data_IF_852113925301
#
_entry.id   IF_852113925301
#
_cell.length_a   1.000
_cell.length_b   1.000
_cell.length_c   1.000
_cell.angle_alpha   90.00
_cell.angle_beta   90.00
_cell.angle_gamma   90.00
#
_symmetry.space_group_name_H-M   'P 1'
#
loop_
_entity.id
_entity.type
_entity.pdbx_description
1 polymer ?
#
# COMPACT_ATOMS: atom_id res chain seq x y z
N UNK A 1 16.28 -1.76 -17.06
CA UNK A 1 17.11 -1.82 -15.99
C UNK A 1 17.93 -0.46 -15.69
N UNK A 2 17.83 0.08 -14.28
CA UNK A 2 18.25 1.19 -14.12
C UNK A 2 19.94 1.19 -13.67
N UNK A 3 20.88 1.40 -14.32
CA UNK A 3 22.56 1.47 -13.42
C UNK A 3 22.44 1.46 -12.28
N UNK A 4 21.70 2.79 -11.47
CA UNK A 4 21.45 2.66 -10.16
C UNK A 4 21.31 2.07 -9.46
N UNK A 5 20.74 0.42 -9.71
CA UNK A 5 20.29 -0.53 -8.79
C UNK A 5 21.55 -1.76 -9.37
N UNK A 6 22.96 -1.31 -9.64
CA UNK A 6 24.14 -2.21 -9.69
C UNK A 6 24.96 -2.07 -8.76
N UNK A 7 25.78 -2.55 -8.21
CA UNK A 7 26.60 -2.92 -6.95
C UNK A 7 27.65 -1.93 -7.59
N UNK A 8 28.38 -1.70 -8.63
CA UNK A 8 29.19 -0.94 -8.91
C UNK A 8 28.99 0.58 -8.78
N UNK A 9 27.41 1.01 -9.13
CA UNK A 9 27.18 2.49 -8.92
C UNK A 9 27.37 2.62 -7.41
N UNK A 10 26.70 1.20 -6.41
CA UNK A 10 26.95 1.95 -4.67
C UNK A 10 28.02 2.05 -4.67
N UNK A 11 29.27 1.58 -5.53
CA UNK A 11 30.62 1.72 -4.75
C UNK A 11 31.35 3.31 -5.34
N UNK A 12 31.26 3.86 -6.49
CA UNK A 12 31.29 4.62 -7.56
C UNK A 12 30.85 6.22 -6.29
N UNK A 13 29.39 5.61 -5.65
CA UNK A 13 28.98 7.14 -5.20
C UNK A 13 29.14 6.81 -3.16
N UNK A 14 29.63 5.41 -3.05
CA UNK A 14 30.04 5.70 -1.64
C UNK A 14 31.46 5.48 -1.14
N UNK A 15 32.65 5.14 -1.92
CA UNK A 15 34.18 4.90 -1.82
C UNK A 15 34.29 6.68 -2.44
N UNK A 16 33.54 7.06 -3.81
CA UNK A 16 33.81 7.82 -4.49
C UNK A 16 35.25 7.82 -5.30
N UNK A 17 34.87 6.82 -6.12
CA UNK A 17 36.45 5.77 -6.90
C UNK A 17 36.11 6.06 -8.23
N UNK A 18 36.48 5.64 -9.35
CA UNK A 18 36.32 5.77 -10.67
C UNK A 18 35.41 4.33 -10.92
N UNK A 19 34.76 4.59 -12.01
CA UNK A 19 34.03 2.91 -12.52
C UNK A 19 34.81 1.74 -12.47
N UNK A 20 36.14 2.32 -13.38
CA UNK A 20 37.01 1.00 -12.91
C UNK A 20 37.69 0.50 -11.76
N UNK A 21 37.68 1.19 -10.49
CA UNK A 21 38.41 0.58 -9.66
C UNK A 21 37.18 0.11 -9.07
N UNK A 22 35.85 0.62 -8.43
CA UNK A 22 35.14 -0.24 -8.21
C UNK A 22 34.46 -1.65 -9.18
N UNK A 23 34.83 -1.64 -10.64
CA UNK A 23 34.81 -2.48 -11.00
C UNK A 23 35.52 -4.12 -10.52
N UNK A 24 37.11 -3.09 -10.17
CA UNK A 24 38.39 -3.88 -9.78
C UNK A 24 37.70 -4.64 -8.64
N UNK A 25 37.28 -3.75 -7.35
CA UNK A 25 36.94 -4.50 -6.57
C UNK A 25 35.89 -5.26 -6.06
N UNK A 26 35.05 -5.27 -7.08
CA UNK A 26 33.90 -6.35 -7.17
C UNK A 26 34.50 -7.67 -7.67
N UNK A 27 35.66 -7.80 -8.72
CA UNK A 27 36.20 -9.02 -9.27
C UNK A 27 37.16 -9.78 -8.53
N UNK A 28 37.85 -8.73 -7.83
CA UNK A 28 38.86 -8.85 -6.88
C UNK A 28 38.36 -9.76 -4.98
N UNK A 29 36.65 -9.57 -5.14
CA UNK A 29 36.09 -10.76 -4.33
C UNK A 29 36.26 -9.42 -2.90
N UNK A 30 36.27 -8.89 -2.72
CA UNK A 30 36.44 -7.62 -1.86
C UNK A 30 35.13 -7.19 -1.41
N UNK A 31 34.29 -7.17 -1.74
CA UNK A 31 32.62 -6.76 -1.74
C UNK A 31 32.00 -7.61 -0.84
N UNK A 32 31.38 -7.93 -0.14
CA UNK A 32 30.70 -8.49 0.72
C UNK A 32 29.18 -7.83 0.28
N UNK A 33 28.11 -9.18 0.12
CA UNK A 33 26.81 -8.95 0.09
C UNK A 33 26.16 -9.61 0.60
N UNK A 34 24.93 -9.66 1.95
CA UNK A 34 24.55 -10.16 2.59
C UNK A 34 25.19 -11.33 3.24
N UNK A 35 26.32 -10.51 3.38
CA UNK A 35 27.59 -12.02 4.15
C UNK A 35 28.40 -13.13 3.14
N UNK A 36 27.81 -12.92 1.91
CA UNK A 36 28.62 -13.76 0.85
C UNK A 36 29.35 -12.78 0.32
N UNK A 37 30.86 -13.01 -0.35
CA UNK A 37 31.87 -12.57 -1.41
C UNK A 37 31.34 -12.34 -2.57
N UNK A 38 31.28 -11.28 -3.43
CA UNK A 38 30.88 -11.25 -4.58
C UNK A 38 31.82 -10.87 -5.76
N UNK A 39 31.85 -11.64 -6.64
CA UNK A 39 32.77 -10.96 -8.16
C UNK A 39 32.29 -10.90 -9.33
N UNK A 40 30.89 -10.46 -9.37
CA UNK A 40 30.10 -9.69 -10.83
C UNK A 40 29.57 -8.51 -9.88
N UNK A 41 29.36 -7.70 -11.28
CA UNK A 41 28.31 -7.11 -10.96
C UNK A 41 26.87 -6.79 -10.53
N UNK A 42 26.45 -7.79 -9.67
CA UNK A 42 24.97 -7.73 -9.42
C UNK A 42 24.48 -6.58 -9.11
N UNK A 43 22.77 -7.12 -9.70
CA UNK A 43 21.79 -5.95 -8.67
C UNK A 43 21.51 -6.33 -7.26
N UNK A 44 21.40 -4.88 -6.82
CA UNK A 44 21.31 -4.71 -5.34
C UNK A 44 19.83 -4.23 -5.25
N UNK A 45 19.59 -4.28 -4.25
CA UNK A 45 17.98 -3.20 -3.61
C UNK A 45 18.42 -3.07 -1.99
N UNK A 46 17.46 -2.04 -1.54
CA UNK A 46 17.58 -1.85 -0.29
C UNK A 46 17.68 -2.42 0.98
N UNK A 47 17.18 -4.06 0.45
CA UNK A 47 17.19 -4.60 1.85
C UNK A 47 19.06 -5.63 1.70
N UNK A 48 19.36 -5.19 0.90
CA UNK A 48 20.76 -5.78 0.63
C UNK A 48 22.07 -4.91 1.23
N UNK A 49 22.51 -5.95 2.47
CA UNK A 49 23.75 -4.73 3.20
C UNK A 49 25.16 -5.55 2.09
N UNK A 50 25.96 -4.38 2.38
CA UNK A 50 27.03 -4.17 1.40
C UNK A 50 28.48 -4.11 2.12
N UNK A 51 28.96 -4.67 2.26
CA UNK A 51 29.97 -4.38 3.50
C UNK A 51 31.52 -4.14 2.17
N UNK A 52 32.75 -3.48 2.74
CA UNK A 52 34.31 -3.35 1.77
C UNK A 52 34.94 -3.23 2.75
N UNK A 53 35.95 -3.59 3.26
CA UNK A 53 36.80 -3.59 4.32
C UNK A 53 36.25 -3.31 5.58
N UNK A 54 35.30 -4.00 6.08
CA UNK A 54 34.68 -3.95 7.53
C UNK A 54 34.12 -2.31 7.35
N UNK A 55 33.79 -1.82 6.55
CA UNK A 55 32.68 -0.51 6.20
C UNK A 55 31.89 -1.10 5.88
N UNK A 56 30.59 -1.04 6.17
CA UNK A 56 29.06 -1.19 6.03
C UNK A 56 28.89 0.38 5.13
N UNK A 57 28.72 -0.12 3.76
CA UNK A 57 28.62 0.67 2.68
C UNK A 57 26.84 1.12 2.72
N UNK A 58 26.56 0.32 2.76
CA UNK A 58 24.67 0.02 3.04
C UNK A 58 24.08 -0.71 3.89
N UNK A 59 23.55 -0.58 4.72
CA UNK A 59 23.14 -1.27 5.56
C UNK A 59 21.44 -1.75 4.76
N UNK A 60 21.58 -3.44 5.41
CA UNK A 60 20.10 -3.99 4.67
C UNK A 60 18.66 -3.47 5.11
N UNK A 61 18.15 -2.83 4.57
CA UNK A 61 16.73 -2.41 5.06
C UNK A 61 16.05 -3.55 5.95
N UNK A 62 15.23 -3.69 7.24
CA UNK A 62 14.45 -4.56 7.48
C UNK A 62 12.71 -3.61 6.83
N UNK A 63 12.33 -4.77 5.67
CA UNK A 63 11.15 -4.28 5.33
C UNK A 63 9.72 -4.41 6.67
N UNK A 64 8.91 -3.66 7.06
CA UNK A 64 7.66 -3.80 7.83
C UNK A 64 6.54 -3.60 6.63
N UNK A 65 5.74 -4.58 6.99
CA UNK A 65 4.34 -4.19 6.42
C UNK A 65 3.22 -4.79 7.70
N UNK A 66 2.06 -3.66 7.52
CA UNK A 66 1.50 -4.06 8.49
C UNK A 66 -0.15 -3.57 8.40
N UNK A 67 -0.99 -4.45 8.27
CA UNK A 67 -2.22 -4.48 8.36
C UNK A 67 -2.56 -3.35 9.99
N UNK A 68 -2.96 -2.35 9.40
CA UNK A 68 -3.74 -1.28 10.49
C UNK A 68 -5.55 -1.37 10.09
N UNK A 69 -6.29 -1.09 11.32
CA UNK A 69 -7.96 -0.62 11.43
C UNK A 69 -7.01 0.98 11.60
N UNK A 70 -7.70 1.79 10.90
CA UNK A 70 -7.58 3.00 10.91
C UNK A 70 -9.40 3.67 11.01
N UNK A 71 -8.63 3.97 12.53
CA UNK A 71 -10.01 4.12 12.66
C UNK A 71 -10.88 5.37 11.63
N UNK A 72 -12.45 5.72 12.11
CA UNK A 72 -13.26 6.71 11.43
C UNK A 72 -12.77 7.75 12.38
N UNK A 73 -12.66 9.23 11.19
CA UNK A 73 -12.67 10.41 11.94
C UNK A 73 -11.03 10.65 11.92
N UNK A 74 -10.41 10.30 11.29
CA UNK A 74 -8.58 10.31 11.18
C UNK A 74 -8.12 9.99 9.47
N UNK A 75 -7.75 11.57 8.96
CA UNK A 75 -7.13 11.95 7.73
C UNK A 75 -6.14 10.85 7.82
N UNK A 76 -6.23 10.50 6.46
CA UNK A 76 -4.68 9.70 5.96
C UNK A 76 -3.98 10.66 5.44
N UNK A 77 -2.97 10.67 6.40
CA UNK A 77 -2.09 11.76 6.24
C UNK A 77 -1.06 11.65 7.32
N UNK A 78 -0.07 11.90 7.05
CA UNK A 78 1.69 11.75 8.30
C UNK A 78 1.92 13.28 8.31
N UNK A 79 1.05 14.88 7.49
CA UNK A 79 1.22 15.53 7.67
C UNK A 79 0.81 16.37 9.25
N UNK A 80 1.34 16.76 10.42
CA UNK A 80 0.99 16.98 11.80
C UNK A 80 0.37 18.24 11.89
N UNK A 81 0.51 19.02 10.83
CA UNK A 81 -0.08 20.39 10.98
C UNK A 81 -1.78 20.44 10.57
N UNK A 82 -2.16 18.99 10.13
CA UNK A 82 -3.78 18.72 10.08
C UNK A 82 -4.28 18.23 10.51
N UNK A 83 -4.92 18.41 11.92
CA UNK A 83 -6.04 18.10 12.67
C UNK A 83 -6.51 16.40 12.21
N UNK A 84 -6.32 16.01 13.38
CA UNK A 84 -6.75 14.47 13.18
C UNK A 84 -6.28 13.25 12.15
N UNK A 85 -4.55 13.55 12.00
CA UNK A 85 -3.91 12.74 11.42
C UNK A 85 -3.41 11.47 11.52
N UNK A 86 -2.66 10.92 10.66
CA UNK A 86 -2.53 9.28 10.65
C UNK A 86 -1.59 9.36 11.89
N UNK A 87 -0.48 10.29 11.57
CA UNK A 87 0.92 9.64 12.24
C UNK A 87 0.47 10.17 13.76
N UNK A 88 -0.51 11.13 14.16
CA UNK A 88 -0.70 11.51 16.02
C UNK A 88 -1.40 10.34 16.59
N UNK A 89 -1.60 8.96 15.76
CA UNK A 89 -2.48 7.96 16.21
C UNK A 89 -1.28 6.69 16.11
N UNK A 90 -0.56 6.81 15.13
CA UNK A 90 0.16 5.32 14.87
C UNK A 90 1.35 5.21 16.44
N UNK A 91 1.25 3.72 16.59
CA UNK A 91 1.77 3.54 17.70
C UNK A 91 3.43 3.02 17.33
N UNK A 92 3.83 3.67 16.07
CA UNK A 92 5.40 3.18 15.75
C UNK A 92 5.67 4.10 15.91
N UNK A 93 7.30 4.41 16.62
CA UNK A 93 8.82 4.98 15.87
C UNK A 93 9.62 4.93 14.53
N UNK A 94 8.62 3.78 13.76
CA UNK A 94 9.46 3.53 12.60
C UNK A 94 8.79 4.64 11.71
N UNK A 95 9.45 4.73 10.89
CA UNK A 95 8.66 5.55 9.45
C UNK A 95 8.30 4.96 8.94
N UNK A 96 6.93 4.64 8.97
CA UNK A 96 6.08 3.71 7.97
C UNK A 96 5.05 4.91 7.50
N UNK A 97 4.44 4.85 6.28
CA UNK A 97 3.62 5.42 5.26
C UNK A 97 2.56 4.41 4.75
N UNK A 98 0.89 5.18 4.57
CA UNK A 98 0.21 4.55 4.25
C UNK A 98 0.29 3.97 2.64
N UNK A 99 0.13 2.96 2.25
CA UNK A 99 0.19 2.50 1.05
C UNK A 99 -1.69 2.83 0.57
N UNK A 100 -2.19 3.19 -0.31
CA UNK A 100 -3.36 4.38 -0.63
C UNK A 100 -3.74 4.88 0.58
N UNK A 101 -5.55 5.04 0.72
CA UNK A 101 -5.87 5.74 1.99
C UNK A 101 -7.09 5.80 1.56
N UNK A 102 -7.58 6.07 2.68
CA UNK A 102 -9.27 6.22 3.40
C UNK A 102 -9.80 7.61 3.65
N UNK A 103 -10.91 7.68 3.28
CA UNK A 103 -11.09 8.87 3.69
C UNK A 103 -11.63 9.34 5.09
N UNK A 104 -11.24 10.66 5.72
CA UNK A 104 -11.67 10.71 6.99
C UNK A 104 -12.69 9.78 7.65
N UNK A 105 -14.04 10.27 6.88
CA UNK A 105 -15.19 9.25 7.20
C UNK A 105 -15.63 8.00 7.13
N UNK A 106 -14.35 7.30 6.73
CA UNK A 106 -14.42 6.10 6.73
C UNK A 106 -13.23 5.54 7.35
N UNK A 107 -13.12 4.26 7.72
CA UNK A 107 -12.66 3.45 8.59
C UNK A 107 -12.02 1.88 7.96
N UNK A 108 -11.14 1.15 8.90
CA UNK A 108 -10.81 -0.29 8.37
C UNK A 108 -9.64 -0.43 7.74
N UNK A 109 -9.08 -1.66 7.09
CA UNK A 109 -7.73 -2.09 6.48
C UNK A 109 -7.51 -0.60 5.96
N UNK A 110 -5.98 -0.35 6.39
CA UNK A 110 -4.77 0.38 5.93
C UNK A 110 -3.70 -0.59 5.89
N UNK A 111 -3.20 -0.88 4.61
CA UNK A 111 -1.66 -1.33 4.69
C UNK A 111 -0.77 0.28 5.70
N UNK A 112 0.13 0.02 6.14
CA UNK A 112 1.31 0.17 6.33
C UNK A 112 2.43 -0.02 6.05
N UNK A 113 3.78 0.61 5.55
CA UNK A 113 5.33 0.31 5.27
C UNK A 113 6.11 1.01 5.20
N UNK A 114 7.36 0.79 5.54
CA UNK A 114 8.43 1.59 4.70
C UNK A 114 8.96 1.16 3.83
N UNK A 115 8.36 0.25 2.83
CA UNK A 115 8.91 -0.45 1.38
C UNK A 115 7.93 0.65 0.37
N UNK A 116 8.73 1.30 -0.51
CA UNK A 116 8.11 2.31 -1.51
C UNK A 116 7.73 1.39 -2.61
N UNK A 117 8.48 0.34 -2.80
CA UNK A 117 8.16 -0.34 -4.03
C UNK A 117 6.47 -0.76 -3.94
N UNK A 118 6.41 -1.27 -2.68
CA UNK A 118 4.96 -1.49 -2.30
C UNK A 118 3.80 -0.56 -3.21
N UNK A 119 4.37 0.88 -2.46
CA UNK A 119 3.34 1.82 -3.04
C UNK A 119 2.81 1.88 -4.53
N UNK A 120 4.05 2.01 -5.40
CA UNK A 120 4.17 1.91 -6.91
C UNK A 120 3.17 0.62 -7.41
N UNK A 121 3.06 -0.38 -6.79
CA UNK A 121 2.49 -1.80 -7.27
C UNK A 121 1.05 -1.65 -6.87
N UNK A 122 0.57 -1.05 -5.51
CA UNK A 122 -0.59 -0.83 -5.33
C UNK A 122 -1.11 0.75 -6.40
N UNK A 123 -1.06 1.13 -6.13
CA UNK A 123 -1.47 2.35 -7.07
C UNK A 123 -1.51 2.42 -8.53
N UNK A 124 -0.59 1.80 -8.79
CA UNK A 124 -0.65 1.69 -10.75
C UNK A 124 -1.93 0.80 -10.90
N UNK A 125 -2.87 1.80 -11.84
CA UNK A 125 -4.25 0.78 -12.19
C UNK A 125 -3.94 -0.07 -13.05
N UNK A 126 -3.00 -0.54 -13.40
CA UNK A 126 -2.33 -1.92 -13.87
C UNK A 126 -2.72 -3.15 -13.63
N UNK A 127 -2.20 -2.81 -11.97
CA UNK A 127 -2.63 -3.87 -11.36
C UNK A 127 -3.61 -4.67 -10.88
N UNK A 128 -4.63 -3.66 -11.02
CA UNK A 128 -6.11 -4.25 -10.71
C UNK A 128 -6.40 -4.73 -9.02
N UNK A 129 -5.66 -4.13 -8.12
CA UNK A 129 -5.44 -4.39 -6.85
C UNK A 129 -7.02 -4.35 -6.49
N UNK A 130 -7.97 -5.19 -5.84
CA UNK A 130 -9.34 -5.50 -5.31
C UNK A 130 -9.46 -5.09 -3.26
N UNK A 131 -10.22 -4.15 -3.47
CA UNK A 131 -10.48 -3.55 -2.47
C UNK A 131 -12.18 -3.74 -1.77
N UNK A 132 -12.14 -4.73 -0.84
CA UNK A 132 -13.51 -5.00 -0.32
C UNK A 132 -13.59 -4.33 0.68
N UNK A 133 -15.54 -3.62 0.26
CA UNK A 133 -15.49 -2.85 1.37
C UNK A 133 -17.20 -3.22 1.75
N UNK A 134 -17.69 -2.90 3.18
CA UNK A 134 -18.66 -3.31 3.63
C UNK A 134 -19.28 -1.81 4.01
N UNK A 135 -20.47 -1.76 3.34
CA UNK A 135 -21.44 -0.24 3.16
C UNK A 135 -22.81 -0.23 3.53
N UNK A 136 -22.90 0.57 4.75
CA UNK A 136 -24.16 0.83 5.24
C UNK A 136 -24.59 1.99 5.10
N UNK A 137 -26.20 2.17 4.49
CA UNK A 137 -27.01 3.18 3.68
C UNK A 137 -27.96 3.75 4.58
N UNK A 138 -28.83 4.44 4.62
CA UNK A 138 -29.75 5.24 5.45
C UNK A 138 -30.99 5.24 4.23
N UNK A 139 -31.45 3.99 3.49
CA UNK A 139 -32.02 3.11 2.63
C UNK A 139 -32.43 1.97 2.67
N UNK A 140 -33.63 1.29 2.30
CA UNK A 140 -33.56 0.18 2.29
C UNK A 140 -33.11 -0.41 0.96
N UNK A 141 -32.53 -0.57 0.86
CA UNK A 141 -31.04 -1.78 -1.14
C UNK A 141 -32.64 -2.50 -1.68
N UNK A 142 -32.49 -1.89 -2.75
CA UNK A 142 -33.64 -2.85 -3.68
C UNK A 142 -32.61 -3.71 -4.57
N UNK A 143 -33.37 -4.42 -5.20
CA UNK A 143 -32.78 -5.23 -6.91
C UNK A 143 -32.32 -4.46 -7.59
N UNK A 144 -32.79 -2.76 -8.11
CA UNK A 144 -32.71 -1.87 -8.99
C UNK A 144 -31.27 -1.29 -8.50
N UNK A 145 -30.96 -0.77 -7.11
CA UNK A 145 -29.70 -0.43 -6.57
C UNK A 145 -28.57 -1.57 -6.65
N UNK A 146 -28.47 -2.71 -7.03
CA UNK A 146 -27.85 -3.77 -6.99
C UNK A 146 -27.40 -3.98 -7.88
N UNK A 147 -28.26 -4.12 -8.74
CA UNK A 147 -27.99 -3.98 -10.42
C UNK A 147 -27.48 -2.73 -10.75
N UNK A 148 -27.54 -1.60 -10.41
CA UNK A 148 -27.54 -0.27 -10.98
C UNK A 148 -25.37 -0.30 -10.60
N UNK A 149 -25.48 -0.48 -9.28
CA UNK A 149 -24.02 -0.41 -8.60
C UNK A 149 -23.25 -1.73 -9.27
N UNK A 150 -23.65 -2.36 -9.29
CA UNK A 150 -22.49 -3.32 -10.13
C UNK A 150 -22.28 -3.45 -11.56
N UNK A 151 -23.16 -2.72 -12.36
CA UNK A 151 -22.92 -2.44 -13.83
C UNK A 151 -22.47 -1.45 -13.88
N UNK A 152 -21.79 -0.49 -13.20
CA UNK A 152 -21.17 0.83 -13.25
C UNK A 152 -21.70 1.60 -13.89
N UNK A 153 -21.33 2.93 -12.97
CA UNK A 153 -22.54 4.35 -12.79
C UNK A 153 -21.16 5.17 -13.37
N UNK A 154 -21.84 6.34 -13.95
CA UNK A 154 -20.91 7.29 -14.04
C UNK A 154 -20.39 8.51 -13.10
N UNK A 155 -19.87 8.62 -12.66
CA UNK A 155 -19.30 9.67 -11.52
C UNK A 155 -18.23 10.74 -12.36
N UNK A 156 -18.08 11.94 -11.88
CA UNK A 156 -17.26 12.64 -12.28
C UNK A 156 -16.99 12.68 -13.45
N UNK A 157 -17.73 12.70 -14.95
CA UNK A 157 -17.81 12.55 -16.10
C UNK A 157 -16.56 11.03 -16.27
N UNK A 158 -16.68 10.29 -15.70
CA UNK A 158 -15.78 8.78 -15.92
C UNK A 158 -16.72 7.63 -15.38
N UNK A 159 -17.57 6.35 -16.31
CA UNK A 159 -18.22 5.24 -16.41
C UNK A 159 -17.10 4.79 -15.09
N UNK A 160 -17.92 4.48 -14.02
CA UNK A 160 -16.87 3.41 -13.50
C UNK A 160 -16.89 1.70 -14.15
N UNK A 161 -15.98 1.34 -13.53
CA UNK A 161 -15.79 -0.58 -14.04
C UNK A 161 -16.62 -1.07 -13.10
N UNK A 162 -17.71 -1.99 -14.11
CA UNK A 162 -17.98 -3.00 -13.64
C UNK A 162 -17.77 -3.77 -12.30
N UNK A 163 -18.51 -4.23 -11.30
CA UNK A 163 -17.85 -4.00 -9.89
C UNK A 163 -18.49 -5.70 -8.83
N UNK A 164 -18.21 -6.35 -8.61
CA UNK A 164 -19.42 -7.09 -7.42
C UNK A 164 -19.68 -6.23 -6.35
N UNK A 165 -21.15 -6.73 -6.16
CA UNK A 165 -22.00 -5.90 -5.28
C UNK A 165 -23.17 -7.15 -4.66
N UNK A 166 -22.94 -7.11 -3.80
CA UNK A 166 -24.06 -8.34 -2.83
C UNK A 166 -24.74 -7.66 -1.94
N UNK A 167 -26.32 -7.66 -1.46
CA UNK A 167 -26.55 -7.35 -0.33
C UNK A 167 -26.68 -8.36 0.92
N UNK A 168 -26.12 -7.51 1.83
CA UNK A 168 -26.07 -8.37 3.14
C UNK A 168 -26.92 -8.62 4.13
N UNK A 169 -27.46 -7.40 3.86
CA UNK A 169 -29.02 -7.42 4.49
C UNK A 169 -30.21 -5.96 3.92
N UNK A 170 -31.33 -5.63 4.38
CA UNK A 170 -32.50 -4.42 3.79
C UNK A 170 -31.17 -3.15 3.86
N UNK A 171 -30.12 -2.84 4.51
CA UNK A 171 -28.86 -1.67 4.50
C UNK A 171 -27.85 -1.60 4.18
N UNK A 172 -27.61 -2.92 4.19
CA UNK A 172 -25.71 -3.28 4.18
C UNK A 172 -25.22 -3.86 2.43
N UNK A 173 -24.53 -3.61 2.03
CA UNK A 173 -23.89 -4.45 1.15
C UNK A 173 -22.06 -4.86 0.70
N UNK A 174 -22.01 -5.40 0.41
CA UNK A 174 -20.60 -5.31 0.20
C UNK A 174 -20.48 -5.14 -1.28
N UNK A 175 -19.06 -4.84 -1.75
CA UNK A 175 -18.52 -4.25 -2.41
C UNK A 175 -17.35 -4.50 -2.76
N UNK A 176 -16.49 -4.66 -4.11
CA UNK A 176 -15.47 -5.42 -4.24
C UNK A 176 -15.35 -4.57 -5.91
N UNK A 177 -14.10 -3.98 -5.74
CA UNK A 177 -13.59 -2.53 -6.43
C UNK A 177 -12.09 -2.94 -6.83
N UNK A 178 -11.74 -2.39 -8.06
CA UNK A 178 -10.09 -2.45 -8.48
C UNK A 178 -9.98 -1.21 -8.93
N UNK A 179 -10.76 -0.29 -9.07
CA UNK A 179 -10.49 1.01 -8.96
C UNK A 179 -10.70 1.59 -7.53
N UNK A 180 -10.14 3.08 -7.58
CA UNK A 180 -9.91 3.83 -6.21
C UNK A 180 -10.18 5.05 -6.57
N UNK A 181 -11.34 5.71 -6.92
CA UNK A 181 -11.41 7.47 -7.31
C UNK A 181 -11.84 7.83 -6.14
N UNK A 182 -11.44 9.35 -5.91
CA UNK A 182 -11.85 9.84 -4.82
C UNK A 182 -13.41 9.88 -4.26
N UNK A 183 -13.63 9.59 -3.11
CA UNK A 183 -14.96 8.86 -2.50
C UNK A 183 -16.21 8.24 -3.71
N UNK A 184 -15.00 7.31 -4.26
CA UNK A 184 -15.79 6.36 -5.39
C UNK A 184 -17.29 6.18 -5.31
N UNK A 185 -17.29 5.29 -3.26
CA UNK A 185 -18.67 4.07 -3.12
C UNK A 185 -19.11 5.42 -2.69
N UNK A 186 -19.22 6.62 -2.27
CA UNK A 186 -20.00 7.87 -1.46
C UNK A 186 -20.85 8.18 -2.69
N UNK A 187 -19.94 8.50 -4.11
CA UNK A 187 -20.66 9.11 -5.14
C UNK A 187 -21.43 8.20 -5.61
N UNK A 188 -21.57 6.64 -5.89
CA UNK A 188 -22.22 6.03 -6.66
C UNK A 188 -23.33 5.90 -5.71
N UNK A 189 -23.62 5.78 -4.38
CA UNK A 189 -24.53 5.55 -3.30
C UNK A 189 -25.69 6.78 -3.59
N UNK A 190 -24.41 8.42 -3.91
CA UNK A 190 -25.34 9.50 -4.05
C UNK A 190 -25.87 9.36 -5.08
N UNK A 191 -25.18 8.79 -6.06
CA UNK A 191 -26.37 9.17 -8.14
C UNK A 191 -27.17 8.44 -7.70
N UNK A 192 -27.80 7.20 -7.10
CA UNK A 192 -28.59 6.85 -6.73
C UNK A 192 -30.02 7.06 -5.41
N UNK A 193 -29.36 8.62 -5.24
CA UNK A 193 -30.09 8.75 -4.14
C UNK A 193 -29.77 8.46 -2.88
N UNK A 194 -28.86 7.55 -1.98
CA UNK A 194 -28.32 6.74 -0.90
C UNK A 194 -27.40 7.23 -0.74
N UNK A 195 -27.66 7.87 0.79
CA UNK A 195 -26.24 8.14 2.12
C UNK A 195 -25.68 7.23 2.64
N UNK A 196 -24.22 7.30 2.51
CA UNK A 196 -23.74 5.79 2.95
C UNK A 196 -22.95 6.36 4.80
N UNK A 197 -23.51 6.11 5.33
CA UNK A 197 -23.34 5.90 7.04
C UNK A 197 -22.55 5.54 7.56
N UNK A 198 -22.06 4.42 6.78
CA UNK A 198 -21.03 3.44 7.38
C UNK A 198 -20.00 3.04 6.02
N UNK A 199 -18.65 3.17 5.84
CA UNK A 199 -17.87 2.61 5.25
C UNK A 199 -16.48 1.64 5.13
N UNK A 200 -16.79 0.68 5.60
CA UNK A 200 -15.56 -0.45 6.20
C UNK A 200 -14.86 -1.32 5.23
N UNK A 201 -13.10 -0.27 4.77
CA UNK A 201 -12.66 -1.36 4.30
C UNK A 201 -11.89 -3.06 4.58
N UNK A 202 -12.59 -3.93 4.31
CA UNK A 202 -12.48 -5.35 4.86
C UNK A 202 -11.02 -6.36 4.11
N UNK A 203 -10.73 -5.82 2.98
CA UNK A 203 -10.02 -6.52 2.49
C UNK A 203 -9.00 -5.09 1.33
N UNK A 204 -7.91 -6.00 1.40
CA UNK A 204 -7.08 -5.53 0.18
C UNK A 204 -6.40 -6.81 -0.20
N UNK A 205 -6.55 -6.85 -1.83
CA UNK A 205 -5.82 -8.22 -2.35
C UNK A 205 -6.29 -9.49 -1.41
N UNK A 206 -5.10 -10.09 -0.93
CA UNK A 206 -5.35 -11.18 -0.21
C UNK A 206 -5.39 -10.81 1.08
N UNK A 207 -5.14 -9.59 1.72
CA UNK A 207 -4.95 -8.61 2.95
C UNK A 207 -6.60 -8.77 3.44
N UNK A 208 -6.76 -9.57 4.65
CA UNK A 208 -8.14 -9.19 5.56
C UNK A 208 -8.08 -8.55 6.60
N UNK A 209 -9.28 -7.99 6.95
CA UNK A 209 -8.92 -6.89 8.45
C UNK A 209 -9.08 -7.97 9.33
N UNK A 210 -9.63 -8.89 9.11
CA UNK A 210 -9.70 -10.60 9.80
C UNK A 210 -10.52 -9.64 11.80
N UNK A 211 -10.27 -9.73 12.40
CA UNK A 211 -10.34 -9.42 14.19
C UNK A 211 -9.78 -8.09 14.58
N UNK A 212 -9.03 -7.42 13.76
CA UNK A 212 -8.69 -6.37 14.19
C UNK A 212 -9.83 -5.30 14.45
N UNK A 213 -9.74 -4.17 15.74
CA UNK A 213 -10.28 -3.49 15.87
C UNK A 213 -9.81 -2.20 16.00
N UNK A 214 -10.75 -0.89 15.88
CA UNK A 214 -10.59 0.22 15.01
C UNK A 214 -9.39 0.85 16.48
N UNK A 215 -8.21 1.21 15.53
CA UNK A 215 -6.40 1.55 16.43
C UNK A 215 -5.80 0.51 16.65
N UNK A 216 -6.57 -0.62 16.44
CA UNK A 216 -5.01 -1.90 16.42
C UNK A 216 -4.62 -2.44 14.80
N UNK A 217 -3.51 -2.87 15.08
CA UNK A 217 -2.43 -3.61 14.10
C UNK A 217 -2.16 -5.53 14.26
N UNK A 218 -1.80 -5.70 13.07
CA UNK A 218 -0.90 -6.48 12.96
C UNK A 218 0.41 -6.85 11.84
N UNK A 219 1.44 -7.20 12.42
CA UNK A 219 2.24 -7.08 11.49
C UNK A 219 2.30 -8.19 10.47
N UNK A 220 2.51 -8.04 8.82
CA UNK A 220 2.28 -9.13 8.16
C UNK A 220 4.21 -9.57 7.81
N UNK A 221 3.63 -11.12 8.11
CA UNK A 221 5.17 -11.40 8.23
C UNK A 221 5.09 -12.59 6.22
N UNK A 222 6.49 -12.22 5.55
CA UNK A 222 6.31 -12.73 4.61
C UNK A 222 5.68 -11.88 3.53
N UNK A 223 5.18 -11.20 3.42
CA UNK A 223 3.79 -10.01 2.71
C UNK A 223 4.51 -10.48 1.55
N UNK A 224 3.76 -11.12 0.32
CA UNK A 224 3.83 -10.35 -0.75
C UNK A 224 2.74 -10.16 -1.81
N UNK A 225 2.30 -9.43 -2.43
CA UNK A 225 1.60 -8.87 -3.01
C UNK A 225 1.09 -10.32 -4.34
N UNK A 226 -0.26 -10.13 -4.22
CA UNK A 226 -0.27 -11.15 -5.46
C UNK A 226 0.33 -10.48 -6.93
N UNK A 227 0.78 -11.13 -7.49
CA UNK A 227 1.44 -10.97 -8.91
C UNK A 227 0.21 -10.48 -9.97
#
# INVERSE_FOLDING_TARGET
MTFRNRLQYLLVVRLQISNKNALGLILSGKVIVNGISVKSNIEFTQVDEVIYENKVLQEGKKLIYIAYYKPRGIETTLNTAIPDNLKSILPFDEELFPVGRLDKASEGLLLLTNDGTLYDKMLRNENKVEKEYIVTVNRKIDEHFIKTMSSGITIMGKTILPCEVRQIDDFTFNIILVQGLNRQIRRMCYKLHYEVLSLIRVRIDQVKLENLTAGTYRVLEDFKFSN
#
